data_IF_488379934936
#
_entry.id   IF_488379934936
#
_cell.length_a   1.000
_cell.length_b   1.000
_cell.length_c   1.000
_cell.angle_alpha   90.00
_cell.angle_beta   90.00
_cell.angle_gamma   90.00
#
_symmetry.space_group_name_H-M   'P 1'
#
loop_
_entity.id
_entity.type
_entity.pdbx_description
1 polymer ?
#
# COMPACT_ATOMS: atom_id res chain seq x y z
N UNK A 1 -2.02 -48.42 1.34
CA UNK A 1 -2.58 -46.77 0.46
C UNK A 1 -1.86 -46.11 0.62
N UNK A 2 -1.04 -45.19 -0.37
CA UNK A 2 -0.39 -43.94 -0.17
C UNK A 2 -1.51 -42.88 0.10
N UNK A 3 -1.33 -42.03 1.52
CA UNK A 3 -2.12 -41.76 1.97
C UNK A 3 -0.98 -40.47 2.50
N UNK A 4 -1.00 -38.89 2.30
CA UNK A 4 -0.41 -37.66 2.45
C UNK A 4 -1.13 -37.47 3.66
N UNK A 5 -0.37 -36.86 4.55
CA UNK A 5 -0.47 -36.28 6.19
C UNK A 5 -1.39 -34.50 5.83
N UNK A 6 -2.38 -34.35 6.81
CA UNK A 6 -3.51 -33.57 6.24
C UNK A 6 -3.07 -32.06 5.90
N UNK A 7 -3.46 -31.73 5.06
CA UNK A 7 -2.98 -30.18 3.32
C UNK A 7 -2.22 -30.80 2.46
N UNK A 8 -1.82 -32.17 2.44
CA UNK A 8 -0.77 -32.19 1.27
C UNK A 8 -2.15 -33.24 0.39
N UNK A 9 -1.52 -33.13 -0.67
CA UNK A 9 -2.28 -33.95 -2.03
C UNK A 9 -1.36 -35.18 -2.59
N UNK A 10 -1.89 -35.73 -2.45
CA UNK A 10 -1.15 -37.46 -3.76
C UNK A 10 -1.52 -37.13 -5.12
N UNK A 11 -0.08 -36.94 -5.62
CA UNK A 11 -0.15 -36.11 -6.85
C UNK A 11 0.95 -37.52 -7.84
N UNK A 12 1.26 -38.47 -8.42
CA UNK A 12 1.91 -39.25 -9.25
C UNK A 12 2.64 -40.31 -8.05
N UNK A 13 2.36 -40.48 -7.14
CA UNK A 13 3.10 -41.14 -5.52
C UNK A 13 4.25 -40.03 -4.99
N UNK A 14 3.83 -38.77 -5.12
CA UNK A 14 4.53 -37.75 -3.97
C UNK A 14 3.12 -36.84 -3.61
N UNK A 15 3.72 -36.45 -2.26
CA UNK A 15 2.89 -35.46 -1.67
C UNK A 15 3.27 -33.91 -1.53
N UNK A 16 2.17 -33.41 -2.19
CA UNK A 16 2.41 -31.47 -3.04
C UNK A 16 1.37 -30.93 -2.08
N UNK A 17 2.22 -29.72 -1.93
CA UNK A 17 1.10 -28.86 -1.05
C UNK A 17 1.71 -27.54 -1.75
N UNK A 18 0.41 -26.37 -2.18
CA UNK A 18 1.08 -24.92 -2.49
C UNK A 18 1.11 -24.11 -1.19
N UNK A 19 2.33 -23.59 -1.54
CA UNK A 19 2.70 -22.39 -0.61
C UNK A 19 2.24 -20.83 -1.67
N UNK A 20 1.69 -20.36 -0.48
CA UNK A 20 1.41 -18.96 -0.68
C UNK A 20 2.08 -18.07 -0.37
N UNK A 21 2.22 -16.96 -1.13
CA UNK A 21 3.29 -15.70 -0.40
C UNK A 21 2.53 -14.16 -0.51
N UNK A 22 2.39 -13.59 -0.16
CA UNK A 22 1.44 -12.22 -0.47
C UNK A 22 3.28 -10.87 -0.07
N UNK A 23 2.93 -10.22 -1.73
CA UNK A 23 3.97 -9.37 -1.38
C UNK A 23 2.87 -8.22 -0.84
N UNK A 24 3.48 -8.03 0.82
CA UNK A 24 2.61 -6.95 0.78
C UNK A 24 3.33 -5.58 1.21
N UNK A 25 4.89 -6.00 0.98
CA UNK A 25 5.70 -4.13 0.29
C UNK A 25 5.16 -3.73 -0.58
N UNK A 26 4.82 -2.77 -0.62
CA UNK A 26 4.84 -1.83 -2.49
C UNK A 26 6.49 -1.27 -1.97
N UNK A 27 7.37 -1.78 -2.80
CA UNK A 27 8.86 -1.30 -3.11
C UNK A 27 8.51 0.28 -3.35
N UNK A 28 7.37 0.62 -4.43
CA UNK A 28 7.46 1.92 -4.88
C UNK A 28 6.71 3.37 -3.45
N UNK A 29 6.64 2.92 -2.19
CA UNK A 29 5.97 3.64 -1.28
C UNK A 29 7.13 3.91 -0.05
N UNK A 30 8.45 3.88 -0.72
CA UNK A 30 9.39 3.35 0.32
C UNK A 30 9.38 4.73 1.51
N UNK A 31 8.73 5.95 1.54
CA UNK A 31 8.58 6.73 2.52
C UNK A 31 6.88 6.38 3.44
N UNK A 32 5.89 5.38 3.36
CA UNK A 32 5.21 5.28 3.79
C UNK A 32 4.94 3.75 4.33
N UNK A 33 4.46 3.63 5.42
CA UNK A 33 4.20 2.76 6.22
C UNK A 33 3.15 2.14 6.64
N UNK A 34 3.14 0.41 6.46
CA UNK A 34 1.70 -0.07 6.66
C UNK A 34 1.17 0.55 8.40
N UNK A 35 0.32 0.89 7.95
CA UNK A 35 -0.81 1.17 8.84
C UNK A 35 -2.07 0.20 9.42
N UNK A 36 -2.36 -0.51 8.24
CA UNK A 36 -3.49 -1.79 8.82
C UNK A 36 -3.19 -3.08 7.76
N UNK A 37 -3.72 -4.07 8.35
CA UNK A 37 -3.66 -5.04 6.68
C UNK A 37 -5.30 -5.81 7.57
N UNK A 38 -6.06 -5.77 6.48
CA UNK A 38 -7.32 -7.02 6.58
C UNK A 38 -7.50 -7.85 5.78
N UNK A 39 -7.55 -8.91 6.18
CA UNK A 39 -8.44 -9.49 5.20
C UNK A 39 -10.04 -9.05 4.77
N UNK A 40 -10.03 -9.75 3.10
CA UNK A 40 -10.87 -9.12 3.15
C UNK A 40 -11.98 -9.83 1.76
N UNK A 41 -11.41 -11.21 2.00
CA UNK A 41 -11.69 -12.51 1.54
C UNK A 41 -11.65 -13.51 2.10
N UNK A 42 -12.43 -13.90 3.17
CA UNK A 42 -11.81 -15.08 4.56
C UNK A 42 -11.88 -16.48 4.02
N UNK A 43 -11.68 -17.21 4.81
CA UNK A 43 -11.39 -18.69 4.85
C UNK A 43 -11.62 -19.32 3.63
N UNK A 44 -11.32 -20.06 2.57
CA UNK A 44 -11.88 -20.95 1.49
C UNK A 44 -10.61 -21.78 1.09
N UNK A 45 -11.55 -22.91 0.14
CA UNK A 45 -10.94 -23.76 -0.33
C UNK A 45 -10.61 -23.10 -2.16
N UNK A 46 -9.64 -23.72 -2.31
CA UNK A 46 -9.60 -22.84 -4.17
C UNK A 46 -8.83 -24.06 -4.56
N UNK A 47 -9.16 -24.28 -5.88
CA UNK A 47 -8.38 -25.42 -6.68
C UNK A 47 -7.02 -24.75 -7.21
N UNK A 48 -5.59 -24.71 -7.35
CA UNK A 48 -4.41 -24.14 -7.63
C UNK A 48 -3.86 -24.69 -8.18
N UNK A 49 -3.63 -25.02 -9.82
CA UNK A 49 -3.08 -26.00 -10.38
C UNK A 49 -3.24 -27.26 -10.35
N UNK A 50 -4.42 -27.79 -10.17
CA UNK A 50 -4.90 -28.71 -9.82
C UNK A 50 -4.88 -29.01 -8.31
N UNK A 51 -4.84 -28.35 -7.30
CA UNK A 51 -4.30 -28.65 -6.17
C UNK A 51 -5.36 -27.96 -5.02
N UNK A 52 -6.20 -28.43 -4.40
CA UNK A 52 -6.87 -28.07 -3.38
C UNK A 52 -5.91 -27.78 -2.32
N UNK A 53 -6.09 -25.97 -2.27
CA UNK A 53 -5.32 -25.47 -1.36
C UNK A 53 -6.81 -24.66 -0.25
N UNK A 54 -6.17 -24.92 0.59
CA UNK A 54 -7.28 -23.85 1.54
C UNK A 54 -6.41 -22.88 2.32
N UNK A 55 -6.81 -21.47 2.66
CA UNK A 55 -6.13 -20.75 3.46
C UNK A 55 -7.23 -19.87 3.93
N UNK A 56 -6.58 -19.20 5.28
CA UNK A 56 -7.36 -18.62 6.47
C UNK A 56 -7.86 -17.11 5.58
N UNK A 57 -7.01 -16.57 4.58
CA UNK A 57 -7.73 -15.25 3.76
C UNK A 57 -6.85 -15.41 2.53
N UNK A 58 -7.62 -15.18 1.13
CA UNK A 58 -7.14 -15.09 0.05
C UNK A 58 -7.12 -13.91 -0.78
N UNK A 59 -7.31 -12.68 -0.01
CA UNK A 59 -6.91 -11.18 -0.22
C UNK A 59 -7.02 -10.54 0.82
N UNK A 60 -5.72 -9.64 1.13
CA UNK A 60 -5.33 -8.70 2.48
C UNK A 60 -5.95 -7.50 1.08
N UNK A 61 -6.48 -6.34 1.95
CA UNK A 61 -6.50 -5.01 1.65
C UNK A 61 -5.11 -4.53 2.47
N UNK A 62 -3.90 -3.91 2.13
CA UNK A 62 -3.34 -2.95 2.79
C UNK A 62 -3.24 -1.62 3.04
N UNK A 63 -3.44 -0.95 4.45
CA UNK A 63 -3.62 0.45 3.89
C UNK A 63 -2.41 1.14 4.77
N UNK A 64 -1.68 2.13 3.81
CA UNK A 64 -0.90 2.53 3.86
C UNK A 64 -0.52 4.15 4.61
N UNK A 65 0.24 4.35 5.26
CA UNK A 65 0.22 6.37 5.84
C UNK A 65 1.69 6.50 5.38
N UNK A 66 1.65 7.58 4.47
CA UNK A 66 3.03 8.64 3.89
C UNK A 66 3.17 9.69 5.14
N UNK A 67 4.08 10.09 5.72
CA UNK A 67 4.18 11.12 6.48
C UNK A 67 5.19 12.19 5.64
N UNK A 68 4.73 13.35 5.09
CA UNK A 68 5.05 14.17 4.76
C UNK A 68 5.02 15.64 5.12
N UNK A 69 6.20 16.01 5.47
CA UNK A 69 6.03 17.00 6.27
C UNK A 69 5.79 18.74 5.51
N UNK A 70 4.79 19.21 6.02
CA UNK A 70 4.38 20.60 5.20
C UNK A 70 5.28 21.86 5.56
N UNK A 71 6.02 21.84 4.72
CA UNK A 71 6.96 22.64 4.17
C UNK A 71 6.78 24.70 4.36
N UNK A 72 5.23 24.30 3.61
CA UNK A 72 4.66 25.74 3.60
C UNK A 72 4.30 26.14 4.87
N UNK A 73 4.48 25.61 6.06
CA UNK A 73 3.90 25.69 7.60
C UNK A 73 4.56 27.19 8.19
N UNK A 74 6.11 27.17 7.63
CA UNK A 74 6.84 28.49 8.09
C UNK A 74 6.27 29.66 7.03
N UNK A 75 5.50 29.61 6.37
CA UNK A 75 5.20 30.92 5.43
C UNK A 75 4.51 31.65 6.68
N UNK A 76 4.73 33.06 6.15
CA UNK A 76 3.67 33.96 6.47
C UNK A 76 1.98 33.80 6.26
N UNK A 77 1.15 34.05 7.43
CA UNK A 77 -0.20 33.98 7.25
C UNK A 77 -0.93 34.63 6.14
N UNK A 78 -0.61 35.49 6.04
CA UNK A 78 -1.00 36.27 4.86
C UNK A 78 -0.46 36.14 3.78
N UNK A 79 0.42 34.88 3.45
CA UNK A 79 0.50 34.17 2.16
C UNK A 79 -0.69 33.15 1.53
N UNK A 80 -1.46 34.10 0.31
CA UNK A 80 -2.17 33.36 -0.47
C UNK A 80 -1.67 32.47 -1.52
N UNK A 81 -2.65 31.35 -1.75
CA UNK A 81 -2.19 30.35 -2.13
C UNK A 81 -2.50 30.97 -4.13
N UNK A 82 -2.13 31.08 -5.01
CA UNK A 82 -2.00 30.68 -6.02
C UNK A 82 -2.30 29.46 -6.97
N UNK A 83 -1.65 28.27 -7.15
CA UNK A 83 -1.54 27.24 -7.84
C UNK A 83 -1.27 26.05 -6.40
N UNK A 84 -2.34 24.65 -6.80
CA UNK A 84 -1.69 23.85 -6.01
C UNK A 84 -2.05 22.42 -7.57
N UNK A 85 -0.95 21.71 -7.29
CA UNK A 85 -1.53 20.95 -8.24
C UNK A 85 -0.43 19.59 -7.49
N UNK A 86 -1.15 18.79 -7.62
CA UNK A 86 0.07 17.17 -7.64
C UNK A 86 1.10 17.04 -8.35
N UNK A 87 2.14 16.89 -7.33
CA UNK A 87 3.55 16.82 -7.58
C UNK A 87 4.11 15.43 -7.68
N UNK A 88 3.50 14.48 -7.22
CA UNK A 88 3.70 13.40 -7.33
C UNK A 88 2.54 12.35 -6.81
N UNK A 89 1.79 11.68 -7.93
CA UNK A 89 0.93 10.71 -8.16
C UNK A 89 1.64 9.09 -8.06
N UNK A 90 1.07 8.41 -7.12
CA UNK A 90 1.51 6.68 -7.50
C UNK A 90 0.03 6.22 -7.12
N UNK A 91 0.04 5.23 -8.33
CA UNK A 91 -1.38 4.22 -8.08
C UNK A 91 -2.45 5.50 -8.11
N UNK A 92 -2.48 5.90 -8.64
CA UNK A 92 -3.44 7.13 -9.16
C UNK A 92 -4.07 7.83 -7.87
N UNK A 93 -3.51 7.99 -6.92
CA UNK A 93 -3.48 8.41 -5.67
C UNK A 93 -2.71 10.02 -5.36
N UNK A 94 -2.87 11.02 -5.23
CA UNK A 94 -1.27 12.10 -5.00
C UNK A 94 -1.15 12.18 -3.88
N UNK A 95 0.27 11.73 -3.57
CA UNK A 95 1.10 11.74 -2.21
C UNK A 95 1.91 12.67 -1.95
N UNK A 96 2.19 13.55 -3.00
CA UNK A 96 2.71 15.19 -2.90
C UNK A 96 2.19 16.11 -3.50
N UNK A 97 1.89 17.38 -2.86
CA UNK A 97 1.12 18.45 -3.10
C UNK A 97 2.26 19.57 -3.55
N UNK A 98 2.61 20.73 -4.95
CA UNK A 98 3.22 21.24 -4.83
C UNK A 98 2.03 22.78 -4.99
N UNK A 99 2.67 23.59 -3.71
CA UNK A 99 1.70 24.94 -3.65
C UNK A 99 2.65 25.86 -3.80
N UNK A 100 2.14 26.87 -4.58
CA UNK A 100 2.76 27.97 -5.21
C UNK A 100 2.31 29.25 -4.18
N UNK A 101 2.94 29.89 -3.33
CA UNK A 101 2.17 30.84 -2.53
C UNK A 101 2.63 32.32 -2.77
N UNK A 102 1.86 33.27 -2.31
CA UNK A 102 2.51 34.88 -3.20
C UNK A 102 1.54 35.43 -1.62
N UNK A 103 3.23 36.41 -0.65
CA UNK A 103 2.89 36.56 0.34
C UNK A 103 3.28 38.16 0.40
N UNK A 104 2.92 38.83 0.96
CA UNK A 104 2.64 40.33 1.05
C UNK A 104 4.40 41.14 1.63
N UNK A 105 5.29 41.36 0.46
CA UNK A 105 6.00 42.07 0.76
C UNK A 105 6.29 43.07 1.30
N UNK A 106 7.08 43.35 2.55
CA UNK A 106 7.20 44.85 2.95
C UNK A 106 8.13 45.60 2.78
N UNK A 107 7.78 46.58 2.28
CA UNK A 107 9.31 47.36 1.62
C UNK A 107 9.24 48.36 2.98
N UNK A 108 10.82 48.23 3.89
CA UNK A 108 11.32 49.23 4.44
C UNK A 108 11.48 50.75 3.60
N UNK A 109 10.99 51.92 4.08
CA UNK A 109 11.49 53.14 3.55
C UNK A 109 12.54 53.42 4.57
N UNK A 110 13.26 54.38 4.59
CA UNK A 110 14.35 54.88 5.61
C UNK A 110 13.65 56.26 5.74
#
# INVERSE_FOLDING_TARGET
>A
TLSCSNGFTLSGGNCIKNTMTWRTQCRLMNSCKITRQQCIEGRATRTINGIPTTLNCWKYRIDHHCDRPNTCANLPKDCTTQTQHCRLKQNGVCIEQEVTKRCAEKTCRA
#
